data_IF_196765785446
#
_entry.id   IF_196765785446
#
_cell.length_a   1.000
_cell.length_b   1.000
_cell.length_c   1.000
_cell.angle_alpha   90.00
_cell.angle_beta   90.00
_cell.angle_gamma   90.00
#
_symmetry.space_group_name_H-M   'P 1'
#
loop_
_entity.id
_entity.type
_entity.pdbx_description
1 polymer ?
#
# COMPACT_ATOMS: atom_id res chain seq x y z
N UNK A 1 -12.53 21.44 -1.18
CA UNK A 1 -12.81 19.62 -0.95
C UNK A 1 -12.55 19.04 -1.91
N UNK A 2 -11.90 17.64 -1.48
CA UNK A 2 -10.77 16.83 -1.90
C UNK A 2 -11.28 16.12 -3.21
N UNK A 3 -10.49 15.49 -4.41
CA UNK A 3 -11.33 15.14 -5.68
C UNK A 3 -10.68 13.40 -5.47
N UNK A 4 -10.75 12.82 -3.72
CA UNK A 4 -10.19 11.51 -3.73
C UNK A 4 -10.20 11.08 -2.46
N UNK A 5 -9.79 9.96 -2.32
CA UNK A 5 -9.06 9.65 -0.85
C UNK A 5 -8.26 9.07 -1.14
N UNK A 6 -7.23 9.20 0.21
CA UNK A 6 -5.87 8.39 0.28
C UNK A 6 -6.22 7.86 1.61
N UNK A 7 -5.95 5.84 2.04
CA UNK A 7 -6.00 4.87 2.91
C UNK A 7 -4.46 5.17 2.94
N UNK A 8 -4.02 4.64 4.34
CA UNK A 8 -2.70 4.39 4.24
C UNK A 8 -2.55 3.21 6.05
N UNK A 9 -3.58 3.05 6.43
CA UNK A 9 -3.63 1.92 7.87
C UNK A 9 -4.26 0.82 6.99
N UNK A 10 -5.82 0.69 6.31
CA UNK A 10 -6.64 -0.33 6.11
C UNK A 10 -5.82 -1.48 6.07
N UNK A 11 -6.50 -2.60 6.09
CA UNK A 11 -6.45 -3.82 5.49
C UNK A 11 -7.24 -4.08 3.83
N UNK A 12 -6.76 -4.85 2.87
CA UNK A 12 -7.44 -4.77 1.88
C UNK A 12 -8.87 -4.45 2.13
N UNK A 13 -9.84 -5.60 3.37
CA UNK A 13 -11.08 -5.68 3.55
C UNK A 13 -11.74 -4.64 3.55
N UNK A 14 -10.87 -3.68 4.99
CA UNK A 14 -10.87 -2.44 5.13
C UNK A 14 -11.45 -1.48 4.66
N UNK A 15 -10.30 -1.26 3.33
CA UNK A 15 -10.12 -0.76 2.36
C UNK A 15 -11.48 -1.16 1.26
N UNK A 16 -11.31 -1.78 1.15
CA UNK A 16 -12.99 -2.27 0.57
C UNK A 16 -14.27 -1.46 0.81
N UNK A 17 -14.29 -1.33 2.74
CA UNK A 17 -15.44 -0.27 3.17
C UNK A 17 -15.55 0.40 3.26
N UNK A 18 -13.95 1.47 3.22
CA UNK A 18 -13.63 2.47 2.74
C UNK A 18 -14.34 3.33 1.50
N UNK A 19 -13.56 2.53 0.58
CA UNK A 19 -14.33 2.92 -0.94
C UNK A 19 -15.70 2.82 -1.13
N UNK A 20 -16.46 1.55 -0.45
CA UNK A 20 -17.91 1.57 -1.06
C UNK A 20 -18.41 3.19 0.08
N UNK A 21 -18.32 3.14 1.20
CA UNK A 21 -18.39 4.14 1.60
C UNK A 21 -18.10 5.52 1.30
N UNK A 22 -17.43 5.61 0.76
CA UNK A 22 -16.55 7.15 -0.05
C UNK A 22 -17.38 7.28 -1.78
N UNK A 23 -17.59 6.00 -2.31
CA UNK A 23 -18.22 6.30 -3.36
C UNK A 23 -20.03 6.54 -3.02
N UNK A 24 -20.50 6.36 -1.87
CA UNK A 24 -22.23 6.36 -1.21
C UNK A 24 -21.78 7.77 -1.37
N UNK A 25 -20.74 8.30 -0.62
CA UNK A 25 -20.81 9.58 -0.35
C UNK A 25 -21.08 10.59 -1.49
N UNK A 26 -20.09 10.14 -2.17
CA UNK A 26 -19.46 10.99 -3.58
C UNK A 26 -20.90 10.97 -4.62
N UNK A 27 -22.09 10.37 -4.49
CA UNK A 27 -23.34 9.79 -4.77
C UNK A 27 -24.50 10.86 -4.41
N UNK A 28 -24.51 10.91 -2.81
CA UNK A 28 -25.27 11.70 -2.05
C UNK A 28 -24.99 13.04 -1.87
N UNK A 29 -23.66 13.18 -2.74
CA UNK A 29 -23.39 14.91 -2.59
C UNK A 29 -23.49 15.29 -4.25
N UNK A 30 -24.19 14.45 -4.89
CA UNK A 30 -24.60 14.75 -6.57
C UNK A 30 -22.66 15.01 -7.13
N UNK A 31 -21.75 14.00 -7.11
CA UNK A 31 -20.87 14.49 -7.57
C UNK A 31 -20.58 13.32 -8.44
N UNK A 32 -19.60 13.19 -9.83
CA UNK A 32 -19.49 12.48 -10.45
C UNK A 32 -18.05 11.25 -9.89
N UNK A 33 -18.67 9.99 -9.88
CA UNK A 33 -17.95 8.95 -9.43
C UNK A 33 -16.64 9.12 -10.28
N UNK A 34 -16.87 9.57 -11.34
CA UNK A 34 -15.68 9.10 -12.38
C UNK A 34 -14.34 10.52 -12.20
N UNK A 35 -14.78 11.45 -11.68
CA UNK A 35 -14.06 12.80 -10.97
C UNK A 35 -13.30 12.54 -9.82
N UNK A 36 -13.18 11.18 -9.50
CA UNK A 36 -12.89 11.08 -8.01
C UNK A 36 -11.88 9.98 -8.12
N UNK A 37 -10.95 10.04 -7.03
CA UNK A 37 -9.74 8.57 -7.17
C UNK A 37 -9.68 8.33 -5.86
N UNK A 38 -9.71 6.83 -5.63
CA UNK A 38 -9.22 6.01 -4.78
C UNK A 38 -7.79 5.44 -4.50
N UNK A 39 -6.85 6.01 -3.44
CA UNK A 39 -5.60 5.49 -3.21
C UNK A 39 -5.21 4.99 -2.23
N UNK A 40 -4.62 3.74 -2.22
CA UNK A 40 -3.96 3.23 -1.13
C UNK A 40 -2.61 3.36 -1.03
N UNK A 41 -2.26 3.82 0.20
CA UNK A 41 -0.67 4.18 0.72
C UNK A 41 0.05 2.87 1.16
N UNK A 42 1.07 2.50 0.47
CA UNK A 42 1.65 1.00 1.33
C UNK A 42 2.92 1.15 1.78
N UNK A 43 3.38 0.60 2.53
CA UNK A 43 4.38 0.89 3.34
C UNK A 43 5.19 -1.11 3.36
N UNK A 44 5.93 -1.18 2.69
CA UNK A 44 6.68 -2.27 1.88
C UNK A 44 8.53 -2.64 2.18
N UNK A 45 8.58 -3.91 2.43
CA UNK A 45 10.10 -3.53 2.72
C UNK A 45 10.36 -5.42 1.77
N UNK A 46 11.10 -5.24 0.35
CA UNK A 46 11.45 -6.21 -0.32
C UNK A 46 13.02 -6.91 -0.22
N UNK A 47 12.64 -8.27 0.14
CA UNK A 47 13.79 -9.32 0.52
C UNK A 47 13.14 -10.67 0.41
N UNK A 48 14.06 -11.64 -0.41
CA UNK A 48 13.27 -13.02 -0.94
C UNK A 48 13.83 -13.69 0.26
N UNK A 49 14.74 -12.98 1.35
CA UNK A 49 14.58 -13.93 2.64
C UNK A 49 13.82 -12.92 3.58
N UNK A 50 12.75 -13.77 4.39
CA UNK A 50 11.28 -13.06 4.82
C UNK A 50 11.96 -12.22 6.27
N UNK A 51 13.02 -13.20 6.65
CA UNK A 51 13.50 -12.99 8.29
C UNK A 51 14.39 -11.27 7.71
N UNK A 52 14.73 -11.35 6.95
CA UNK A 52 16.11 -10.29 6.39
C UNK A 52 14.82 -9.03 6.07
N UNK A 53 13.87 -9.22 4.98
CA UNK A 53 12.63 -8.43 5.19
C UNK A 53 12.39 -7.34 6.42
N UNK A 54 11.45 -8.71 7.00
CA UNK A 54 11.42 -8.35 8.23
C UNK A 54 11.98 -7.20 9.43
N UNK A 55 13.08 -7.73 9.68
CA UNK A 55 14.53 -7.27 10.30
C UNK A 55 14.97 -5.65 10.05
N UNK A 56 14.90 -5.28 8.18
CA UNK A 56 15.14 -4.08 7.73
C UNK A 56 14.06 -3.38 8.10
N UNK A 57 12.67 -4.02 7.77
CA UNK A 57 11.67 -3.38 8.10
C UNK A 57 11.77 -2.55 9.54
N UNK A 58 11.69 -3.61 10.60
CA UNK A 58 11.41 -3.00 11.98
C UNK A 58 12.65 -2.22 12.30
N UNK A 59 13.81 -2.15 12.17
CA UNK A 59 14.91 -1.40 11.93
C UNK A 59 14.70 0.51 11.61
N UNK A 60 13.90 0.03 10.27
CA UNK A 60 13.28 1.81 9.42
C UNK A 60 12.17 2.15 10.59
N UNK A 61 11.22 1.02 10.89
CA UNK A 61 10.46 1.86 11.53
C UNK A 61 10.42 2.09 13.19
N UNK A 62 10.96 1.81 13.79
CA UNK A 62 11.65 2.16 15.04
C UNK A 62 12.53 3.33 15.03
N UNK A 63 13.38 3.14 13.79
CA UNK A 63 14.25 4.98 13.96
C UNK A 63 13.20 5.68 13.21
N UNK A 64 12.57 5.60 12.43
CA UNK A 64 11.69 6.66 11.82
C UNK A 64 10.48 7.20 12.75
N UNK A 65 9.55 5.68 13.63
CA UNK A 65 8.46 6.59 14.30
C UNK A 65 9.01 5.74 15.75
N UNK A 66 9.43 5.59 16.06
CA UNK A 66 10.01 5.14 17.78
C UNK A 66 9.25 3.39 17.90
N UNK A 67 8.60 3.07 16.94
CA UNK A 67 7.58 2.05 16.87
C UNK A 67 7.44 1.26 16.30
N UNK A 68 6.66 -0.27 16.26
CA UNK A 68 6.10 -1.07 15.06
C UNK A 68 4.52 -0.98 16.16
N UNK A 69 3.76 -0.87 15.24
CA UNK A 69 2.58 -0.90 15.99
C UNK A 69 1.56 -1.41 14.89
N UNK A 70 1.70 -0.65 14.03
CA UNK A 70 0.79 -1.47 12.52
C UNK A 70 0.33 -2.66 12.39
N UNK A 71 1.80 -3.69 12.82
CA UNK A 71 1.37 -5.28 12.57
C UNK A 71 1.04 -5.47 11.04
N UNK A 72 0.39 -6.71 11.01
CA UNK A 72 -0.71 -6.98 9.61
C UNK A 72 -1.28 -5.88 8.56
N UNK A 73 -1.05 -4.63 9.48
CA UNK A 73 -1.66 -3.38 8.25
C UNK A 73 -0.56 -2.82 7.53
N UNK A 74 0.42 -3.17 8.06
CA UNK A 74 1.54 -2.56 6.73
C UNK A 74 2.50 -4.11 6.35
N UNK A 75 2.54 -3.60 5.64
CA UNK A 75 3.50 -4.83 4.72
C UNK A 75 3.03 -5.33 3.04
N UNK A 76 3.16 -6.24 2.81
CA UNK A 76 4.37 -7.25 3.43
C UNK A 76 5.74 -6.69 3.01
N UNK A 77 6.45 -7.62 3.96
CA UNK A 77 7.81 -7.40 4.62
C UNK A 77 8.52 -8.89 3.88
N UNK A 78 8.79 -9.44 2.58
CA UNK A 78 9.29 -10.16 2.17
C UNK A 78 9.23 -10.20 0.60
N UNK A 79 9.11 -11.25 -0.52
CA UNK A 79 9.55 -11.84 -1.74
C UNK A 79 8.30 -10.75 -2.43
N UNK A 80 9.14 -10.57 -3.81
CA UNK A 80 8.18 -9.49 -4.82
C UNK A 80 6.85 -10.23 -5.02
N UNK A 81 6.81 -11.54 -4.84
CA UNK A 81 5.41 -12.04 -5.22
C UNK A 81 4.21 -12.00 -4.09
N UNK A 82 4.59 -11.80 -2.86
CA UNK A 82 4.03 -11.29 -1.99
C UNK A 82 3.36 -9.77 -1.61
N UNK A 83 4.93 -9.14 -2.28
CA UNK A 83 4.35 -7.34 -3.09
C UNK A 83 3.29 -7.68 -4.10
N UNK A 84 3.04 -8.26 -5.05
CA UNK A 84 2.52 -8.63 -6.14
C UNK A 84 0.94 -8.70 -5.62
N UNK A 85 0.84 -9.91 -5.07
CA UNK A 85 -0.55 -10.22 -3.81
C UNK A 85 -1.10 -9.16 -3.42
N UNK A 86 -0.47 -8.41 -2.11
CA UNK A 86 -1.20 -7.42 -2.08
C UNK A 86 -1.63 -6.34 -2.74
N UNK A 87 -0.85 -5.77 -3.72
CA UNK A 87 -1.22 -4.89 -4.49
C UNK A 87 -2.17 -5.55 -5.53
N UNK A 88 -2.31 -6.58 -5.94
CA UNK A 88 -3.62 -7.02 -6.58
C UNK A 88 -5.03 -6.98 -5.62
N UNK A 89 -4.70 -7.29 -4.51
CA UNK A 89 -5.64 -7.33 -2.90
C UNK A 89 -6.66 -5.85 -3.26
N UNK A 90 -5.32 -4.89 -3.12
CA UNK A 90 -5.80 -3.82 -2.79
C UNK A 90 -6.63 -2.96 -4.00
N UNK A 91 -6.56 -3.70 -5.29
CA UNK A 91 -6.82 -3.11 -6.84
C UNK A 91 -8.33 -3.74 -7.16
N UNK A 92 -8.51 -5.22 -5.98
CA UNK A 92 -9.37 -5.51 -6.31
C UNK A 92 -10.33 -5.06 -5.25
N UNK A 93 -9.74 -4.59 -3.86
CA UNK A 93 -10.93 -3.46 -3.13
C UNK A 93 -11.47 -2.14 -3.77
N UNK A 94 -11.01 -1.98 -4.63
CA UNK A 94 -11.33 -0.95 -5.48
C UNK A 94 -10.22 0.66 -5.04
N UNK A 95 -8.82 0.05 -5.11
CA UNK A 95 -7.48 1.26 -5.50
C UNK A 95 -7.42 1.36 -6.83
N UNK A 96 -7.74 2.01 -7.29
CA UNK A 96 -7.19 3.11 -8.55
C UNK A 96 -5.73 3.47 -8.85
N UNK A 97 -5.17 3.66 -7.34
CA UNK A 97 -3.78 4.04 -7.61
C UNK A 97 -3.41 3.72 -6.17
N UNK A 98 -1.78 2.84 -5.87
CA UNK A 98 -1.35 2.12 -4.95
C UNK A 98 0.14 3.27 -4.94
N UNK A 99 0.25 3.84 -4.07
CA UNK A 99 1.44 4.59 -3.27
C UNK A 99 2.26 3.85 -2.81
N UNK A 100 3.73 3.41 -3.30
CA UNK A 100 4.43 2.19 -2.34
C UNK A 100 5.63 3.33 -1.71
N UNK A 101 5.53 3.14 -0.42
CA UNK A 101 6.70 3.34 0.26
C UNK A 101 7.64 2.89 0.61
N UNK A 102 8.55 2.37 0.74
CA UNK A 102 10.09 1.59 1.27
C UNK A 102 10.39 1.42 2.33
N UNK A 103 10.16 0.47 3.79
CA UNK A 103 10.48 0.65 5.19
C UNK A 103 11.96 -0.15 5.11
N UNK A 104 12.70 0.69 4.45
CA UNK A 104 14.27 0.66 4.25
C UNK A 104 14.72 1.60 4.51
N UNK A 105 16.66 1.49 5.14
CA UNK A 105 17.34 2.96 5.26
C UNK A 105 17.77 2.76 3.78
N UNK A 106 17.78 1.41 2.89
CA UNK A 106 18.33 1.65 1.34
C UNK A 106 17.14 1.20 0.40
N UNK A 107 16.62 2.50 0.67
CA UNK A 107 15.07 2.89 -0.33
C UNK A 107 15.73 3.08 -1.95
N UNK A 108 16.76 3.19 -2.23
CA UNK A 108 17.10 2.95 -4.00
C UNK A 108 17.28 1.21 -4.14
N UNK A 109 17.88 0.36 -3.64
CA UNK A 109 17.91 -0.99 -3.60
C UNK A 109 16.51 -1.40 -3.78
N UNK A 110 15.66 -0.83 -2.74
CA UNK A 110 13.66 -1.04 -2.79
C UNK A 110 13.38 -1.25 -3.87
N UNK A 111 13.69 0.37 -4.47
CA UNK A 111 13.01 1.04 -5.86
C UNK A 111 13.54 0.59 -7.03
N UNK A 112 14.96 -0.43 -7.26
CA UNK A 112 15.33 -1.28 -8.04
C UNK A 112 14.81 -2.18 -8.20
N UNK A 113 14.57 -3.56 -7.18
CA UNK A 113 13.93 -4.69 -6.97
C UNK A 113 12.43 -4.43 -7.14
N UNK A 114 11.49 -3.12 -6.64
CA UNK A 114 9.91 -3.22 -7.22
C UNK A 114 10.10 -2.85 -8.68
N UNK A 115 10.78 -1.97 -9.39
CA UNK A 115 10.93 -1.76 -10.95
C UNK A 115 10.96 -3.19 -11.56
N UNK A 116 11.87 -4.02 -11.23
CA UNK A 116 12.25 -4.92 -12.05
C UNK A 116 11.51 -6.21 -11.47
N UNK A 117 10.99 -6.01 -10.49
CA UNK A 117 10.30 -7.56 -10.52
C UNK A 117 8.27 -7.34 -10.07
N UNK A 118 8.46 -5.89 -9.71
CA UNK A 118 6.64 -5.60 -9.50
C UNK A 118 6.38 -4.99 -10.03
N UNK A 119 6.39 -4.03 -10.93
CA UNK A 119 6.01 -2.91 -11.51
C UNK A 119 5.53 -3.46 -13.06
N UNK A 120 6.44 -4.54 -13.86
CA UNK A 120 6.08 -5.28 -14.80
C UNK A 120 4.85 -5.85 -14.78
N UNK A 121 4.46 -6.15 -13.43
CA UNK A 121 3.61 -7.32 -13.88
C UNK A 121 2.28 -6.61 -14.11
N UNK A 122 2.34 -5.43 -13.47
CA UNK A 122 0.70 -4.03 -13.64
C UNK A 122 0.85 -3.35 -14.77
N UNK A 123 1.68 -3.40 -15.24
CA UNK A 123 2.38 -2.32 -16.55
C UNK A 123 1.12 -2.60 -17.85
#
# INVERSE_FOLDING_TARGET
LGDGIISISDTPLEFRDVVSQFYETVVTLGKDVNQVETTMYMTINMDEDRVTAEADAEEWLLGYYGANIWGDRWGPFGGASQVVERIQEYKDAGAQTVIVRFASFNAEQQLESFLSKVAPVFA
#
